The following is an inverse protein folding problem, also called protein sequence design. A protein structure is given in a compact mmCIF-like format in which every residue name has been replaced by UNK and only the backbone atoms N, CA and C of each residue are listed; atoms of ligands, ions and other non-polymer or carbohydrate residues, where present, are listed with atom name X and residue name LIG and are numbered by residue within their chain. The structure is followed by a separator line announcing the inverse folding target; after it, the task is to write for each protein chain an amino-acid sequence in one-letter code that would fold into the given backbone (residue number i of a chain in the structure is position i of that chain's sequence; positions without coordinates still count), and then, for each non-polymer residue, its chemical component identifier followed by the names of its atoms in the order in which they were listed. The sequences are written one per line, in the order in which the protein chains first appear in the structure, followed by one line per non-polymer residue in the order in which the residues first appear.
data_IF_957164764662
#
_entry.id   IF_957164764662
#
_cell.length_a   1.000
_cell.length_b   1.000
_cell.length_c   1.000
_cell.angle_alpha   90.00
_cell.angle_beta   90.00
_cell.angle_gamma   90.00
#
_symmetry.space_group_name_H-M   'P 1'
#
loop_
_entity.id
_entity.type
_entity.pdbx_description
1 polymer ?
#
# COMPACT_ATOMS: atom_id res chain seq x y z
N UNK A 1 31.62 3.80 -22.30
CA UNK A 1 30.34 2.88 -22.19
C UNK A 1 28.91 3.00 -21.49
N UNK A 2 28.78 4.13 -20.99
CA UNK A 2 28.04 4.70 -19.60
C UNK A 2 27.35 5.77 -20.10
N UNK A 3 26.55 5.87 -21.29
CA UNK A 3 25.92 6.78 -21.94
C UNK A 3 24.88 6.97 -23.02
N UNK A 4 24.02 5.45 -22.62
CA UNK A 4 22.82 5.33 -23.50
C UNK A 4 22.00 4.58 -22.57
N UNK A 5 21.60 5.29 -21.78
CA UNK A 5 20.57 4.76 -20.68
C UNK A 5 19.57 5.54 -20.72
N UNK A 6 18.27 5.64 -21.63
CA UNK A 6 17.04 6.24 -21.75
C UNK A 6 17.04 7.10 -20.62
N UNK A 7 16.62 8.49 -20.31
CA UNK A 7 16.06 9.25 -19.40
C UNK A 7 15.67 8.40 -18.30
N UNK A 8 16.11 8.33 -17.27
CA UNK A 8 16.06 7.47 -16.00
C UNK A 8 14.55 7.65 -15.33
N UNK A 9 14.17 9.20 -15.43
CA UNK A 9 12.88 9.75 -15.36
C UNK A 9 11.29 8.97 -16.12
N UNK A 10 11.66 8.61 -17.47
CA UNK A 10 10.49 8.01 -18.18
C UNK A 10 10.19 6.48 -17.43
N UNK A 11 11.44 5.57 -17.18
CA UNK A 11 11.38 4.24 -16.71
C UNK A 11 10.55 4.52 -15.24
N UNK A 12 11.20 5.60 -14.39
CA UNK A 12 10.86 5.89 -13.33
C UNK A 12 9.29 5.75 -13.08
N UNK A 13 8.69 6.58 -14.45
CA UNK A 13 7.19 6.76 -14.48
C UNK A 13 6.37 6.01 -14.84
N UNK A 14 6.81 4.30 -15.31
CA UNK A 14 6.24 3.54 -15.53
C UNK A 14 6.35 2.64 -14.36
N UNK A 15 7.33 2.64 -13.29
CA UNK A 15 6.76 2.37 -12.24
C UNK A 15 6.43 3.02 -10.58
N UNK A 16 6.04 4.20 -11.15
CA UNK A 16 5.81 4.85 -9.80
C UNK A 16 3.94 4.68 -9.42
N UNK A 17 4.18 3.62 -8.63
CA UNK A 17 3.26 3.15 -7.92
C UNK A 17 2.71 4.43 -6.82
N UNK A 18 1.47 4.53 -6.48
CA UNK A 18 0.36 3.79 -6.62
C UNK A 18 0.01 4.29 -8.13
N UNK A 19 0.35 5.70 -8.77
CA UNK A 19 -0.51 6.59 -9.32
C UNK A 19 -0.46 6.11 -11.06
N UNK A 20 0.62 5.83 -11.08
CA UNK A 20 0.76 4.60 -12.77
C UNK A 20 -0.08 3.40 -12.63
N UNK A 21 -0.13 2.39 -11.85
CA UNK A 21 -1.06 1.10 -11.79
C UNK A 21 -2.31 1.30 -11.45
N UNK A 22 -2.84 2.35 -10.73
CA UNK A 22 -4.46 2.69 -10.75
C UNK A 22 -4.38 3.48 -12.25
N UNK A 23 -4.07 3.91 -12.71
CA UNK A 23 -3.95 4.35 -14.11
C UNK A 23 -4.17 3.32 -15.32
N UNK A 24 -3.42 2.38 -15.21
CA UNK A 24 -2.95 1.45 -16.34
C UNK A 24 -3.99 0.74 -16.03
N UNK A 25 -4.38 0.11 -14.61
CA UNK A 25 -6.09 -0.81 -14.32
C UNK A 25 -6.84 -0.15 -14.76
N UNK A 26 -7.32 0.83 -14.37
CA UNK A 26 -8.59 1.76 -14.99
C UNK A 26 -8.45 1.07 -16.62
N UNK A 27 -7.46 2.09 -17.47
CA UNK A 27 -7.21 1.97 -18.68
C UNK A 27 -7.44 0.63 -19.37
N UNK A 28 -6.91 -0.20 -18.82
CA UNK A 28 -6.83 -1.58 -19.22
C UNK A 28 -8.26 -2.53 -18.97
N UNK A 29 -8.93 -2.22 -17.97
CA UNK A 29 -10.68 -2.14 -17.51
C UNK A 29 -10.95 -1.63 -18.54
N UNK A 30 -11.09 -0.35 -18.80
CA UNK A 30 -11.98 0.11 -19.95
C UNK A 30 -11.49 -0.38 -20.96
N UNK A 31 -10.38 -0.91 -21.32
CA UNK A 31 -10.37 -1.06 -22.68
C UNK A 31 -11.03 -2.60 -22.73
N UNK A 32 -10.59 -3.45 -22.06
CA UNK A 32 -11.55 -4.43 -22.13
C UNK A 32 -12.73 -5.02 -22.37
N UNK A 33 -13.42 -3.84 -21.78
CA UNK A 33 -14.95 -3.56 -21.27
C UNK A 33 -15.72 -2.76 -22.66
N UNK A 34 -14.60 -2.23 -23.36
CA UNK A 34 -14.71 -1.64 -25.05
C UNK A 34 -14.78 -2.73 -26.02
N UNK A 35 -13.88 -4.19 -25.78
CA UNK A 35 -13.49 -4.90 -27.07
C UNK A 35 -14.52 -5.44 -27.80
N UNK A 36 -16.03 -5.97 -27.06
CA UNK A 36 -17.05 -6.65 -27.53
C UNK A 36 -17.70 -7.18 -26.19
N UNK A 37 -18.41 -8.28 -26.88
CA UNK A 37 -19.64 -8.85 -25.64
C UNK A 37 -18.93 -9.87 -25.09
N UNK A 38 -17.92 -11.23 -25.71
CA UNK A 38 -17.29 -12.01 -25.18
C UNK A 38 -16.37 -11.10 -23.83
N UNK A 39 -15.37 -10.24 -24.21
CA UNK A 39 -14.58 -9.64 -23.25
C UNK A 39 -15.34 -8.73 -21.90
N UNK A 40 -16.50 -8.40 -22.23
CA UNK A 40 -17.42 -7.78 -20.77
C UNK A 40 -17.94 -9.33 -20.03
N UNK A 41 -18.37 -10.30 -20.61
CA UNK A 41 -18.60 -11.50 -20.51
C UNK A 41 -18.06 -11.87 -18.99
N UNK A 42 -16.58 -11.77 -19.56
CA UNK A 42 -15.55 -12.26 -18.91
C UNK A 42 -15.33 -11.46 -17.73
N UNK A 43 -15.19 -10.35 -17.96
CA UNK A 43 -14.49 -9.30 -17.03
C UNK A 43 -16.03 -9.24 -15.88
N UNK A 44 -17.49 -9.62 -16.78
CA UNK A 44 -18.40 -9.06 -15.78
C UNK A 44 -17.80 -10.75 -14.52
N UNK A 45 -17.85 -12.09 -15.13
CA UNK A 45 -17.52 -13.37 -14.41
C UNK A 45 -16.20 -13.18 -13.43
N UNK A 46 -15.12 -11.97 -13.84
CA UNK A 46 -13.81 -11.86 -13.03
C UNK A 46 -14.49 -11.12 -11.96
N UNK A 47 -15.77 -10.24 -12.09
CA UNK A 47 -15.83 -9.14 -10.81
C UNK A 47 -16.43 -9.47 -10.20
N UNK A 48 -17.76 -10.41 -10.49
CA UNK A 48 -18.62 -11.25 -9.74
C UNK A 48 -17.89 -12.28 -8.55
N UNK A 49 -16.56 -12.84 -8.70
CA UNK A 49 -15.92 -13.74 -8.54
C UNK A 49 -15.19 -12.80 -7.49
N UNK A 50 -14.57 -11.72 -7.91
CA UNK A 50 -13.43 -10.72 -6.97
C UNK A 50 -14.57 -10.19 -5.88
N UNK A 51 -15.55 -9.73 -6.28
CA UNK A 51 -16.44 -9.12 -5.28
C UNK A 51 -17.43 -9.78 -4.13
N UNK A 52 -17.43 -11.22 -4.81
CA UNK A 52 -18.73 -11.68 -3.87
C UNK A 52 -18.32 -13.35 -3.53
N UNK A 53 -17.09 -13.54 -4.00
CA UNK A 53 -16.44 -14.87 -3.52
C UNK A 53 -14.79 -15.06 -3.11
N UNK A 54 -14.14 -14.32 -3.67
CA UNK A 54 -12.44 -13.92 -3.25
C UNK A 54 -12.41 -12.80 -1.86
N UNK A 55 -11.82 -14.34 -1.29
CA UNK A 55 -11.33 -13.44 0.39
C UNK A 55 -9.93 -13.02 0.49
N UNK A 56 -9.42 -12.85 -0.56
CA UNK A 56 -7.82 -12.75 -0.56
C UNK A 56 -7.54 -11.48 -0.02
N UNK A 57 -8.78 -10.31 -0.45
CA UNK A 57 -8.25 -9.28 0.40
C UNK A 57 -8.25 -9.25 1.73
N UNK A 58 -8.78 -9.74 2.41
CA UNK A 58 -9.28 -10.14 4.03
C UNK A 58 -8.25 -11.22 4.45
N UNK A 59 -7.23 -12.12 3.26
CA UNK A 59 -6.14 -12.80 3.49
C UNK A 59 -4.83 -12.13 3.59
N UNK A 60 -4.70 -10.70 3.35
CA UNK A 60 -3.45 -10.15 3.39
C UNK A 60 -2.84 -10.46 1.88
N UNK A 61 -3.63 -10.62 0.57
CA UNK A 61 -2.81 -11.15 -0.70
C UNK A 61 -3.04 -12.64 -0.69
N UNK A 62 -2.58 -13.14 -2.08
CA UNK A 62 -2.74 -14.77 -2.51
C UNK A 62 -1.21 -15.27 -1.37
N UNK A 63 -2.42 -15.86 -0.77
CA UNK A 63 -1.51 -17.27 0.18
C UNK A 63 -0.82 -17.90 -0.72
N UNK A 64 -1.29 -18.74 -1.68
CA UNK A 64 -0.25 -19.43 -2.85
C UNK A 64 0.75 -18.31 -3.35
N UNK A 65 1.05 -17.86 -3.90
CA UNK A 65 1.58 -17.07 -4.58
C UNK A 65 2.58 -16.64 -3.29
N UNK A 66 2.36 -16.34 -2.15
CA UNK A 66 3.43 -16.28 -0.94
C UNK A 66 4.15 -17.45 -0.47
N UNK A 67 3.72 -18.86 -0.48
CA UNK A 67 3.74 -20.18 -0.24
C UNK A 67 5.10 -20.75 -1.55
N UNK A 68 4.66 -19.89 -2.43
CA UNK A 68 5.63 -20.23 -3.26
C UNK A 68 6.65 -18.97 -3.60
N UNK A 69 7.03 -18.21 -2.45
CA UNK A 69 7.83 -17.30 -2.73
C UNK A 69 7.67 -15.90 -3.77
N UNK A 70 6.82 -15.80 -4.55
CA UNK A 70 6.61 -15.38 -5.74
C UNK A 70 6.63 -14.14 -5.48
N UNK A 71 5.66 -13.87 -4.50
CA UNK A 71 5.24 -12.27 -3.87
C UNK A 71 6.84 -11.46 -3.43
N UNK A 72 7.46 -12.87 -3.02
CA UNK A 72 8.65 -11.59 -2.23
C UNK A 72 9.71 -11.55 -3.69
N UNK A 73 9.85 -12.73 -4.47
CA UNK A 73 10.63 -12.41 -5.63
C UNK A 73 9.79 -11.28 -6.09
N UNK A 74 8.51 -10.93 -6.60
CA UNK A 74 8.02 -9.76 -7.14
C UNK A 74 8.40 -8.86 -6.56
N UNK A 75 8.18 -8.37 -5.31
CA UNK A 75 8.49 -7.44 -4.62
C UNK A 75 9.86 -6.90 -4.78
N UNK A 76 11.20 -7.88 -4.24
CA UNK A 76 12.05 -7.71 -4.66
C UNK A 76 12.83 -7.26 -5.69
N UNK A 77 11.94 -7.26 -6.83
CA UNK A 77 12.72 -7.48 -8.15
C UNK A 77 12.93 -5.41 -8.20
N UNK A 78 14.20 -5.91 -9.28
CA UNK A 78 15.33 -4.13 -9.32
C UNK A 78 14.18 -3.13 -9.46
N UNK A 79 12.99 -3.01 -10.56
CA UNK A 79 12.67 -1.63 -10.97
C UNK A 79 11.79 -1.07 -9.51
N UNK A 80 11.63 -1.88 -8.42
CA UNK A 80 11.38 -0.86 -6.81
C UNK A 80 11.87 -0.05 -6.98
N UNK A 81 13.60 -0.22 -6.93
CA UNK A 81 14.43 0.33 -6.55
C UNK A 81 14.82 1.98 -7.40
N UNK A 82 14.29 1.71 -9.12
CA UNK A 82 14.17 2.62 -9.23
C UNK A 82 12.95 3.96 -8.79
N UNK A 83 12.21 3.15 -8.61
CA UNK A 83 10.98 3.64 -8.24
C UNK A 83 11.35 4.90 -6.90
N UNK A 84 11.60 3.48 -5.75
CA UNK A 84 12.09 4.38 -4.75
C UNK A 84 13.05 5.61 -4.85
N UNK A 85 13.96 5.37 -5.98
CA UNK A 85 14.79 6.47 -6.20
C UNK A 85 14.39 7.85 -6.42
N UNK A 86 12.92 7.57 -7.37
CA UNK A 86 12.49 8.90 -8.13
C UNK A 86 11.92 9.64 -6.75
N UNK A 87 11.10 9.16 -5.96
CA UNK A 87 10.78 9.56 -4.86
C UNK A 87 11.54 10.16 -3.27
N UNK A 88 13.60 9.70 -4.01
CA UNK A 88 14.04 9.47 -3.33
C UNK A 88 14.05 8.49 -1.95
N UNK A 89 13.28 7.67 -1.72
CA UNK A 89 12.86 7.21 -0.17
C UNK A 89 13.83 5.96 0.04
N UNK A 90 14.31 7.10 1.10
CA UNK A 90 15.14 6.10 2.21
C UNK A 90 14.91 5.73 3.77
N UNK A 91 14.55 4.14 3.86
CA UNK A 91 14.74 3.27 5.39
C UNK A 91 15.83 4.01 5.50
N UNK A 92 14.66 4.16 7.55
CA UNK A 92 16.22 4.27 8.37
C UNK A 92 15.89 3.38 9.58
N UNK A 93 16.58 2.52 9.83
CA UNK A 93 16.12 1.49 11.09
C UNK A 93 16.61 2.36 11.90
N UNK A 94 15.82 2.11 13.23
CA UNK A 94 16.35 3.04 14.29
C UNK A 94 16.59 1.97 15.47
N UNK A 95 15.77 0.55 15.39
CA UNK A 95 15.95 -0.50 16.41
C UNK A 95 16.02 -1.57 15.77
N UNK A 96 16.76 -2.93 15.94
CA UNK A 96 16.75 -4.57 15.62
C UNK A 96 14.62 -4.71 15.95
N UNK A 97 14.19 -5.09 15.20
CA UNK A 97 13.05 -6.02 15.04
C UNK A 97 13.08 -7.33 14.91
N UNK A 98 13.61 -8.00 15.09
CA UNK A 98 13.73 -9.52 14.87
C UNK A 98 12.63 -10.48 14.39
N UNK A 99 12.12 -11.05 13.70
CA UNK A 99 11.05 -11.78 13.13
C UNK A 99 10.68 -12.65 13.99
N UNK A 100 11.10 -13.23 14.87
CA UNK A 100 10.93 -14.27 16.26
C UNK A 100 9.81 -13.47 17.32
N UNK A 101 9.94 -11.84 17.48
CA UNK A 101 9.49 -11.40 18.29
C UNK A 101 8.27 -10.67 17.97
N UNK A 102 7.88 -10.83 16.83
CA UNK A 102 6.61 -10.17 16.09
C UNK A 102 5.64 -11.42 17.10
N UNK A 103 4.53 -10.93 16.54
CA UNK A 103 3.88 -10.08 15.24
C UNK A 103 3.88 -8.75 15.98
N UNK A 104 4.19 -7.75 14.40
CA UNK A 104 4.14 -6.22 14.88
C UNK A 104 3.25 -5.19 13.95
N UNK A 105 2.68 -4.44 14.54
CA UNK A 105 1.86 -3.14 13.73
C UNK A 105 2.90 -1.74 13.22
N UNK A 106 2.98 -2.19 12.30
CA UNK A 106 3.62 -0.76 11.73
C UNK A 106 2.83 0.15 11.69
N UNK A 107 2.75 1.57 12.34
CA UNK A 107 2.27 2.75 12.44
C UNK A 107 2.47 3.69 11.92
N UNK A 108 2.17 3.68 10.40
CA UNK A 108 2.71 4.38 8.82
C UNK A 108 2.27 6.27 9.17
N UNK A 109 3.34 6.88 9.46
CA UNK A 109 2.63 8.40 9.41
C UNK A 109 3.45 9.54 8.68
N UNK A 110 3.42 10.49 8.02
CA UNK A 110 1.78 10.69 7.44
C UNK A 110 1.16 9.76 6.21
N UNK A 111 -0.14 9.43 6.18
CA UNK A 111 -0.36 8.38 4.96
C UNK A 111 0.34 9.45 3.66
N UNK A 112 0.28 10.54 3.44
CA UNK A 112 0.54 11.30 2.30
C UNK A 112 -1.14 11.27 1.77
N UNK A 113 -1.21 11.94 0.28
CA UNK A 113 -2.19 11.16 -0.28
C UNK A 113 -2.27 9.66 -0.79
N UNK A 114 -1.16 9.11 -1.30
CA UNK A 114 -0.99 8.06 -1.72
C UNK A 114 0.08 6.94 -0.96
N UNK A 115 0.76 7.38 0.59
CA UNK A 115 1.41 6.83 1.31
C UNK A 115 3.10 5.99 -0.14
N UNK A 116 3.14 6.60 -0.42
CA UNK A 116 4.18 6.50 -1.40
C UNK A 116 5.27 5.29 -0.37
N UNK A 117 6.24 6.17 0.75
CA UNK A 117 7.02 5.53 1.98
C UNK A 117 6.91 4.18 2.17
N UNK A 118 5.35 4.02 2.28
CA UNK A 118 4.46 2.83 3.23
C UNK A 118 4.52 1.95 1.97
N UNK A 119 4.15 2.06 0.81
CA UNK A 119 4.15 0.90 -0.18
C UNK A 119 5.61 0.92 -0.40
N UNK A 120 6.88 1.62 -1.14
CA UNK A 120 7.76 1.46 -1.06
C UNK A 120 8.92 -0.01 -0.39
N UNK A 121 8.03 0.72 1.19
CA UNK A 121 8.83 -0.54 1.75
C UNK A 121 8.45 -1.85 2.21
N UNK A 122 6.96 -1.53 2.52
CA UNK A 122 6.03 -2.54 3.11
C UNK A 122 4.83 -3.18 2.07
N UNK A 123 4.97 -2.54 0.72
CA UNK A 123 4.22 -3.35 -0.18
C UNK A 123 5.11 -3.61 -1.95
N UNK A 124 6.25 -2.81 -1.45
CA UNK A 124 7.40 -3.59 -2.30
C UNK A 124 8.72 -3.66 -1.59
N UNK A 125 9.79 -3.30 -1.76
CA UNK A 125 11.07 -3.89 -1.14
C UNK A 125 12.26 -2.94 -2.25
N UNK A 126 11.34 -1.77 -2.65
CA UNK A 126 12.43 -0.63 -3.23
C UNK A 126 13.32 0.09 -2.15
N UNK A 127 12.57 0.19 -1.04
CA UNK A 127 14.08 0.50 -0.20
C UNK A 127 14.76 -0.60 0.86
N UNK A 128 14.62 -1.58 0.04
CA UNK A 128 15.64 -2.48 0.97
C UNK A 128 14.93 -2.76 2.92
N UNK A 129 13.88 -3.28 2.58
CA UNK A 129 13.36 -3.42 4.11
C UNK A 129 13.70 -5.13 4.18
N UNK A 130 13.59 -5.84 3.76
CA UNK A 130 13.71 -7.02 3.67
C UNK A 130 15.36 -7.42 4.11
N UNK A 131 16.18 -6.79 3.97
CA UNK A 131 17.85 -6.99 3.98
C UNK A 131 18.11 -6.04 5.03
N UNK A 132 17.19 -5.18 5.89
CA UNK A 132 17.33 -4.43 7.00
C UNK A 132 16.45 -5.43 8.28
N UNK A 133 15.35 -6.10 7.93
CA UNK A 133 15.03 -6.89 8.72
C UNK A 133 14.86 -8.36 8.26
N UNK A 134 15.73 -9.27 8.06
CA UNK A 134 15.64 -10.29 7.27
C UNK A 134 14.50 -11.22 8.12
N UNK A 135 13.93 -11.64 7.12
CA UNK A 135 12.80 -13.03 7.71
C UNK A 135 11.14 -11.85 8.16
N UNK A 136 11.56 -10.62 8.17
CA UNK A 136 10.10 -10.11 8.90
C UNK A 136 9.68 -9.94 7.29
N UNK A 137 8.53 -10.21 7.02
CA UNK A 137 6.81 -10.06 6.17
C UNK A 137 6.18 -9.17 6.63
N UNK A 138 6.18 -7.39 6.30
CA UNK A 138 4.94 -7.24 6.39
C UNK A 138 3.75 -6.82 5.95
N UNK A 139 2.39 -7.20 5.36
CA UNK A 139 1.40 -6.86 5.01
C UNK A 139 0.65 -5.27 4.93
N UNK A 140 1.17 -4.73 4.16
CA UNK A 140 0.46 -3.48 3.73
C UNK A 140 -1.06 -3.65 3.75
N UNK A 141 -2.01 -2.74 4.21
CA UNK A 141 -3.06 -2.54 4.34
C UNK A 141 -3.78 -1.26 3.91
N UNK A 142 -4.44 -1.43 3.18
CA UNK A 142 -5.02 -0.26 1.94
C UNK A 142 -6.59 -0.55 2.19
N UNK A 143 -6.99 0.82 1.95
CA UNK A 143 -8.50 1.36 2.41
C UNK A 143 -9.16 0.03 1.18
N UNK A 144 -10.92 -0.56 1.82
CA UNK A 144 -11.29 -1.23 1.01
C UNK A 144 -11.32 -1.07 -0.28
N UNK A 145 -11.60 0.55 -0.91
CA UNK A 145 -11.80 0.47 -2.12
C UNK A 145 -10.99 0.17 -2.94
N UNK A 146 -9.69 0.30 -2.95
CA UNK A 146 -8.75 -0.04 -3.49
C UNK A 146 -8.92 -1.97 -4.34
N UNK A 147 -9.46 -2.01 -3.47
CA UNK A 147 -9.77 -4.05 -3.65
C UNK A 147 -10.92 -4.13 -4.88
N UNK A 148 -11.37 -2.95 -4.75
CA UNK A 148 -12.98 -3.19 -5.93
C UNK A 148 -12.76 -2.66 -7.41
N UNK A 149 -11.20 -2.06 -7.52
CA UNK A 149 -10.39 -1.04 -8.18
C UNK A 149 -10.11 -2.97 -9.36
N UNK A 150 -10.65 -3.23 -10.65
CA UNK A 150 -9.85 -4.38 -11.09
C UNK A 150 -8.60 -4.09 -11.86
N UNK A 151 -7.82 -5.24 -11.38
CA UNK A 151 -6.39 -5.49 -12.41
C UNK A 151 -5.75 -4.45 -11.09
N UNK A 152 -5.71 -3.24 -10.64
CA UNK A 152 -5.20 -2.92 -8.86
C UNK A 152 -5.34 -3.63 -8.05
N UNK A 153 -6.65 -4.23 -8.14
CA UNK A 153 -6.45 -5.13 -6.91
C UNK A 153 -5.97 -6.76 -7.10
N UNK A 154 -5.33 -6.96 -7.99
CA UNK A 154 -4.69 -8.12 -8.72
C UNK A 154 -3.12 -7.53 -8.37
N UNK A 155 -2.47 -6.39 -8.59
CA UNK A 155 -1.56 -5.99 -8.47
C UNK A 155 -1.63 -5.93 -6.61
N UNK A 156 -2.40 -5.34 -6.21
CA UNK A 156 -1.64 -5.46 -4.46
C UNK A 156 -2.08 -6.60 -3.84
N UNK A 157 -2.79 -7.53 -4.45
CA UNK A 157 -2.81 -9.00 -4.17
C UNK A 157 -1.83 -9.36 -3.98
N UNK A 158 -1.04 -9.58 -5.29
CA UNK A 158 0.34 -9.82 -5.66
C UNK A 158 1.24 -10.00 -5.22
N UNK A 159 1.02 -8.39 -4.52
CA UNK A 159 2.45 -7.85 -3.47
C UNK A 159 2.42 -8.18 -1.73
N UNK A 160 1.12 -9.06 -1.53
CA UNK A 160 0.58 -9.16 -0.54
C UNK A 160 0.29 -8.52 0.43
N UNK A 161 -0.33 -7.04 -0.23
CA UNK A 161 -1.49 -6.22 -0.17
C UNK A 161 -2.70 -6.77 0.63
N UNK A 162 -3.42 -6.10 1.31
CA UNK A 162 -4.47 -6.66 2.09
C UNK A 162 -5.86 -5.24 2.85
N UNK A 163 -6.65 -5.57 3.01
CA UNK A 163 -7.46 -4.57 2.93
C UNK A 163 -7.55 -4.48 4.72
N UNK A 164 -7.66 -3.44 5.25
CA UNK A 164 -7.92 -2.26 6.36
C UNK A 164 -9.10 -2.44 7.12
N UNK A 165 -9.07 -3.92 6.86
CA UNK A 165 -10.41 -4.03 8.68
C UNK A 165 -9.64 -4.51 10.00
N UNK A 166 -11.00 -4.67 10.43
CA UNK A 166 -10.46 -5.09 12.06
C UNK A 166 -10.56 -6.11 12.13
N UNK A 167 -11.64 -7.41 11.06
CA UNK A 167 -11.54 -8.53 10.91
C UNK A 167 -10.34 -9.30 10.43
N UNK A 168 -9.54 -8.90 9.15
CA UNK A 168 -8.28 -8.53 8.66
C UNK A 168 -7.66 -8.64 9.44
N UNK A 169 -6.98 -7.21 10.08
CA UNK A 169 -5.90 -7.21 10.90
C UNK A 169 -6.07 -8.35 12.36
N UNK A 170 -7.08 -8.69 13.03
CA UNK A 170 -7.41 -9.84 14.29
C UNK A 170 -6.64 -10.70 13.65
N UNK A 171 -7.52 -11.34 12.42
CA UNK A 171 -6.69 -12.54 11.66
C UNK A 171 -5.37 -12.71 11.84
N UNK A 172 -4.59 -11.60 10.97
CA UNK A 172 -2.98 -11.85 10.44
C UNK A 172 -2.00 -11.87 11.48
N UNK A 173 -2.64 -11.03 12.12
CA UNK A 173 -2.12 -10.64 13.78
C UNK A 173 -1.76 -11.90 14.79
N UNK A 174 -3.21 -12.65 14.61
CA UNK A 174 -3.59 -14.31 15.28
C UNK A 174 -2.83 -15.23 14.83
N UNK A 175 -2.22 -14.81 13.38
CA UNK A 175 -1.41 -15.59 12.59
C UNK A 175 0.42 -15.47 12.36
N UNK A 176 0.44 -14.48 13.68
CA UNK A 176 1.55 -14.51 13.72
C UNK A 176 2.10 -13.38 12.99
N UNK A 177 1.31 -12.71 11.75
CA UNK A 177 1.80 -11.80 10.62
C UNK A 177 1.84 -10.60 10.90
N UNK A 178 3.29 -9.47 10.77
CA UNK A 178 3.21 -8.71 10.73
C UNK A 178 2.22 -7.80 9.84
N UNK A 179 1.58 -6.67 9.97
CA UNK A 179 1.29 -5.87 9.36
C UNK A 179 1.38 -4.34 9.75
N UNK A 180 1.32 -3.53 8.38
CA UNK A 180 1.36 -2.10 8.26
C UNK A 180 0.12 -1.53 7.87
N UNK A 181 -0.10 -0.47 8.32
CA UNK A 181 -1.41 0.77 8.40
C UNK A 181 -1.35 1.90 8.56
N UNK A 182 -1.75 2.79 8.30
CA UNK A 182 -1.64 4.18 8.44
C UNK A 182 -2.96 4.95 8.97
N UNK A 183 -2.70 4.89 10.66
CA UNK A 183 -3.81 5.10 11.24
C UNK A 183 -4.64 6.66 10.96
N UNK A 184 -4.10 7.92 10.29
CA UNK A 184 -5.59 8.61 9.87
C UNK A 184 -6.08 8.73 8.67
N UNK A 185 -5.87 7.40 7.80
CA UNK A 185 -6.35 6.68 6.63
C UNK A 185 -6.81 8.01 5.52
N UNK A 186 -8.17 8.07 5.18
CA UNK A 186 -8.87 9.14 4.43
C UNK A 186 -8.58 10.45 4.57
N UNK A 187 -8.71 10.58 6.28
CA UNK A 187 -8.47 11.85 6.99
C UNK A 187 -6.94 12.68 6.87
N UNK A 188 -6.01 11.79 6.83
CA UNK A 188 -4.48 12.42 6.66
C UNK A 188 -4.19 12.09 5.22
N UNK A 189 -4.95 11.83 4.40
CA UNK A 189 -4.96 12.07 2.96
C UNK A 189 -5.42 13.28 2.21
N UNK A 190 -6.60 13.24 2.59
CA UNK A 190 -7.52 14.98 2.15
C UNK A 190 -6.95 15.85 2.81
N UNK A 191 -6.44 16.06 4.33
CA UNK A 191 -5.66 17.09 4.98
C UNK A 191 -4.08 17.38 4.50
N UNK A 192 -3.83 16.65 3.50
CA UNK A 192 -2.56 16.69 3.72
C UNK A 192 -2.10 17.86 2.34
N UNK A 193 -0.92 18.72 3.11
CA UNK A 193 -0.81 20.32 3.11
C UNK A 193 1.13 19.87 2.78
N UNK A 194 1.55 20.74 1.43
CA UNK A 194 2.92 20.84 1.57
C UNK A 194 3.31 21.85 2.60
N UNK A 195 4.50 21.59 3.67
CA UNK A 195 5.18 22.00 4.57
C UNK A 195 4.40 21.71 5.92
N UNK A 196 3.21 21.01 5.71
CA UNK A 196 2.94 20.71 7.13
C UNK A 196 2.94 18.99 7.33
N UNK A 197 3.39 18.44 8.88
CA UNK A 197 2.81 17.45 9.21
C UNK A 197 2.17 16.54 9.79
N UNK A 198 0.68 17.10 9.88
CA UNK A 198 -0.69 16.85 10.68
C UNK A 198 -1.54 15.20 10.87
N UNK A 199 -0.88 15.04 12.03
CA UNK A 199 -1.39 13.66 12.51
C UNK A 199 -2.53 13.61 13.00
N UNK A 200 -3.59 12.82 12.60
CA UNK A 200 -4.77 12.52 13.35
C UNK A 200 -4.82 10.96 14.37
N UNK A 201 -3.99 11.35 15.36
CA UNK A 201 -4.16 9.94 16.39
C UNK A 201 -4.44 10.47 17.22
N UNK A 202 -5.63 11.40 18.08
CA UNK A 202 -6.13 11.72 19.33
C UNK A 202 -7.51 10.71 19.21
N UNK A 203 -8.33 10.80 18.24
CA UNK A 203 -9.54 10.11 18.02
C UNK A 203 -9.33 8.51 17.05
N UNK A 204 -8.10 8.40 17.05
CA UNK A 204 -7.79 6.74 15.86
C UNK A 204 -6.84 5.93 16.89
N UNK A 205 -7.54 5.09 17.53
CA UNK A 205 -7.62 4.46 18.68
C UNK A 205 -7.38 3.15 18.52
N UNK A 206 -7.79 2.34 17.02
CA UNK A 206 -7.86 1.60 16.79
C UNK A 206 -6.97 0.34 16.98
N UNK A 207 -5.43 0.77 15.89
CA UNK A 207 -4.48 0.18 15.77
C UNK A 207 -3.84 -0.16 17.88
N UNK A 208 -4.10 1.00 18.22
CA UNK A 208 -3.27 0.44 20.24
C UNK A 208 -4.46 -0.72 19.91
N UNK A 209 -6.17 -0.55 20.22
CA UNK A 209 -6.67 -1.11 20.50
C UNK A 209 -6.44 -3.04 20.10
N UNK A 210 -6.05 -3.32 18.79
CA UNK A 210 -5.74 -4.45 18.22
C UNK A 210 -4.27 -4.76 18.93
N UNK A 211 -3.13 -3.91 18.85
CA UNK A 211 -2.00 -4.57 19.86
C UNK A 211 -2.53 -4.84 20.78
N UNK A 212 -3.33 -4.69 21.69
CA UNK A 212 -3.68 -4.75 23.32
C UNK A 212 -4.42 -6.11 23.21
N UNK A 213 -5.06 -6.28 21.86
CA UNK A 213 -5.89 -7.66 22.14
C UNK A 213 -5.48 -8.86 21.70
N UNK A 214 -4.06 -8.58 20.81
CA UNK A 214 -3.36 -9.14 20.03
C UNK A 214 -1.85 -9.97 20.88
N UNK A 215 -1.48 -8.89 21.10
CA UNK A 215 -0.45 -8.84 21.58
C UNK A 215 1.09 -8.40 21.02
N UNK A 216 0.29 -7.24 19.43
CA UNK A 216 1.14 -7.15 18.72
C UNK A 216 2.01 -5.67 19.55
N UNK A 217 3.51 -5.91 18.92
CA UNK A 217 4.24 -4.66 19.49
C UNK A 217 3.92 -3.46 18.18
N UNK A 218 3.86 -2.98 18.77
CA UNK A 218 3.36 -1.10 18.20
C UNK A 218 4.90 -0.59 17.32
N UNK A 219 5.27 -0.51 16.33
CA UNK A 219 6.52 0.15 15.46
C UNK A 219 6.14 1.30 15.13
N UNK A 220 6.12 2.71 15.69
CA UNK A 220 6.09 3.59 14.67
C UNK A 220 6.98 4.08 13.34
N UNK A 221 6.38 4.48 12.62
CA UNK A 221 7.39 4.53 11.45
C UNK A 221 6.82 6.01 10.78
N UNK A 222 7.84 6.90 10.69
CA UNK A 222 7.38 8.34 10.06
C UNK A 222 8.31 8.74 8.91
N UNK A 223 7.43 8.87 7.73
CA UNK A 223 8.02 9.23 6.50
C UNK A 223 7.98 10.86 6.03
N UNK A 224 9.54 11.39 6.54
CA UNK A 224 9.34 12.76 6.35
C UNK A 224 9.42 12.92 4.44
N UNK A 225 8.79 14.04 4.36
CA UNK A 225 9.03 14.42 2.72
C UNK A 225 7.74 13.91 1.86
N UNK A 226 6.47 13.25 2.47
CA UNK A 226 5.39 12.38 2.25
C UNK A 226 4.35 13.48 1.87
N UNK A 227 4.20 14.62 2.79
CA UNK A 227 3.15 15.47 2.22
C UNK A 227 3.80 16.50 1.25
N UNK A 228 5.19 16.54 0.86
CA UNK A 228 5.70 17.87 0.08
C UNK A 228 5.59 16.98 -1.52
N UNK A 229 4.67 15.82 -1.77
CA UNK A 229 5.19 14.66 -3.48
C UNK A 229 4.17 15.66 -3.92
N UNK A 230 2.84 15.82 -3.65
CA UNK A 230 1.79 16.03 -4.57
C UNK A 230 1.06 17.69 -3.41
N UNK A 231 0.81 18.46 -4.11
CA UNK A 231 -0.05 19.86 -4.05
C UNK A 231 -1.57 19.14 -3.73
N UNK A 232 -2.74 19.62 -2.76
CA UNK A 232 -3.89 19.50 -2.80
C UNK A 232 -4.47 20.54 -3.21
N UNK A 233 -5.41 20.17 -3.78
CA UNK A 233 -6.83 21.42 -3.66
C UNK A 233 -7.43 21.53 -2.20
N UNK A 234 -7.04 22.44 -1.21
CA UNK A 234 -7.76 22.70 0.06
C UNK A 234 -9.20 23.54 -0.12
N UNK A 235 -9.94 23.19 0.04
CA UNK A 235 -11.47 23.92 -0.01
C UNK A 235 -11.52 23.77 1.61
N UNK A 236 -12.21 25.63 0.96
CA UNK A 236 -12.37 25.89 2.76
C UNK A 236 -13.23 25.57 3.51
N UNK A 237 -13.21 25.40 5.13
CA UNK A 237 -14.28 24.60 5.78
C UNK A 237 -15.52 24.96 5.62
N UNK A 238 -16.51 24.41 5.55
CA UNK A 238 -18.36 24.64 5.35
C UNK A 238 -18.53 25.09 3.92
N UNK A 239 -18.01 24.89 3.06
CA UNK A 239 -18.44 24.78 1.77
C UNK A 239 -18.77 23.66 1.29
N UNK A 240 -19.86 23.25 0.31
CA UNK A 240 -19.94 22.27 -0.62
C UNK A 240 -19.38 21.47 -1.31
N UNK A 241 -18.13 21.99 -1.26
CA UNK A 241 -16.87 21.05 -2.67
C UNK A 241 -16.33 20.40 -1.07
N UNK A 242 -16.17 20.94 0.40
CA UNK A 242 -15.82 20.48 1.30
C UNK A 242 -16.36 19.10 2.23
N UNK A 243 -17.48 18.80 1.86
CA UNK A 243 -18.49 18.18 2.14
C UNK A 243 -18.28 16.88 0.97
N UNK A 244 -18.25 16.95 -0.31
CA UNK A 244 -17.97 15.74 -1.03
C UNK A 244 -16.40 15.25 -1.68
N UNK A 245 -15.34 16.52 -0.81
CA UNK A 245 -13.93 15.67 -0.43
C UNK A 245 -13.81 14.64 0.77
#
# INVERSE_FOLDING_TARGET
MLQLLPDRSALALFCLFPLSQLATALAATGAIACQGPRSRGTLLVYLAWAWLLDKAPRRGGYALLRRLGLTDWLRAAPWWRWSASYFPVRLRPTVALPATDGPYIFVCHPHGIFGIGAMASFGTDGTGFSAAFPGLFVHLLGHDAIFRIPLLREWCLIHGCGAVDRGTCQRLLGEGRSIALAPGGAKESLECEPGTMRLFLKSRKGYAKLALRTGAALVPVLSFGENELFGTVQFAKGTWCRRLQ
#
